data_IF_880435877397
#
_entry.id   IF_880435877397
#
_cell.length_a   1.000
_cell.length_b   1.000
_cell.length_c   1.000
_cell.angle_alpha   90.00
_cell.angle_beta   90.00
_cell.angle_gamma   90.00
#
_symmetry.space_group_name_H-M   'P 1'
#
loop_
_entity.id
_entity.type
_entity.pdbx_description
1 polymer ?
#
# COMPACT_ATOMS: atom_id res chain seq x y z
N UNK A 1 3.62 -19.26 9.56
CA UNK A 1 3.68 -19.49 8.49
C UNK A 1 2.97 -20.83 8.20
N UNK A 2 2.24 -20.31 7.36
CA UNK A 2 2.11 -21.52 6.23
C UNK A 2 2.79 -21.60 4.95
N UNK A 3 2.80 -22.57 3.92
CA UNK A 3 3.28 -23.00 2.48
C UNK A 3 2.49 -22.64 1.92
N UNK A 4 2.08 -21.61 1.47
CA UNK A 4 0.67 -21.28 0.60
C UNK A 4 1.55 -20.51 -0.69
N UNK A 5 2.08 -21.06 -1.82
CA UNK A 5 2.54 -20.67 -3.13
C UNK A 5 2.03 -19.84 -4.11
N UNK A 6 0.66 -20.32 -4.10
CA UNK A 6 -0.48 -19.44 -5.23
C UNK A 6 -1.86 -19.60 -4.28
N UNK A 7 -1.68 -18.37 -4.92
CA UNK A 7 -3.60 -17.83 -4.75
C UNK A 7 -4.92 -17.96 -6.32
N UNK A 8 -5.36 -19.27 -6.47
CA UNK A 8 -6.19 -19.75 -7.51
C UNK A 8 -7.46 -18.69 -7.23
N UNK A 9 -7.94 -18.53 -8.72
CA UNK A 9 -9.18 -17.97 -8.70
C UNK A 9 -10.11 -18.92 -8.45
N UNK A 10 -11.09 -18.18 -7.48
CA UNK A 10 -12.42 -18.90 -6.80
C UNK A 10 -12.24 -19.97 -5.97
N UNK A 11 -11.08 -19.62 -5.31
CA UNK A 11 -10.27 -20.39 -4.13
C UNK A 11 -10.59 -19.54 -2.58
N UNK A 12 -11.36 -18.62 -2.75
CA UNK A 12 -11.52 -17.49 -1.75
C UNK A 12 -13.07 -17.71 -1.54
N UNK A 13 -14.00 -17.74 0.08
CA UNK A 13 -15.12 -17.31 -0.16
C UNK A 13 -15.74 -16.35 -0.22
N UNK A 14 -16.93 -16.13 -0.79
CA UNK A 14 -17.19 -14.27 -0.96
C UNK A 14 -17.36 -13.62 -0.08
N UNK A 15 -17.50 -13.96 1.16
CA UNK A 15 -18.04 -12.73 2.25
C UNK A 15 -17.01 -12.26 3.14
N UNK A 16 -15.82 -12.82 2.39
CA UNK A 16 -14.57 -12.37 3.11
C UNK A 16 -14.01 -10.93 3.31
N UNK A 17 -13.98 -10.47 4.48
CA UNK A 17 -13.95 -8.86 4.58
C UNK A 17 -12.13 -8.79 5.01
N UNK A 18 -11.70 -9.71 5.42
CA UNK A 18 -10.11 -9.43 5.71
C UNK A 18 -9.49 -10.73 5.77
N UNK A 19 -7.99 -10.26 4.77
CA UNK A 19 -7.39 -11.64 4.06
C UNK A 19 -5.88 -11.40 4.91
N UNK A 20 -5.30 -12.09 5.91
CA UNK A 20 -3.58 -11.90 5.69
C UNK A 20 -3.55 -13.01 5.40
N UNK A 21 -2.37 -12.74 4.12
CA UNK A 21 -1.59 -13.78 3.70
C UNK A 21 0.13 -13.85 3.84
N UNK A 22 0.23 -12.83 5.08
CA UNK A 22 1.50 -12.48 5.31
C UNK A 22 2.47 -14.10 5.95
N UNK A 23 3.85 -14.32 5.83
CA UNK A 23 4.51 -15.19 5.60
C UNK A 23 4.66 -16.06 4.95
N UNK A 24 3.63 -16.29 3.78
CA UNK A 24 3.83 -17.43 2.84
C UNK A 24 4.49 -16.95 1.76
N UNK A 25 5.20 -18.21 1.23
CA UNK A 25 5.66 -18.16 0.12
C UNK A 25 5.27 -17.88 -1.35
N UNK A 26 4.24 -17.26 -1.20
CA UNK A 26 3.43 -16.70 -2.36
C UNK A 26 4.36 -16.28 -3.58
N UNK A 27 4.42 -16.92 -5.06
CA UNK A 27 5.01 -16.86 -5.76
C UNK A 27 3.54 -16.27 -7.07
N UNK A 28 2.48 -16.26 -7.01
CA UNK A 28 1.50 -15.88 -7.95
C UNK A 28 0.16 -15.92 -7.28
N UNK A 29 -0.46 -14.56 -7.46
CA UNK A 29 -2.11 -14.51 -7.43
C UNK A 29 -2.72 -14.19 -8.82
N UNK A 30 -3.45 -15.07 -9.10
CA UNK A 30 -4.57 -15.00 -10.43
C UNK A 30 -5.15 -13.79 -10.39
N UNK A 31 -5.16 -13.28 -11.35
CA UNK A 31 -5.64 -11.90 -11.60
C UNK A 31 -7.18 -11.85 -11.02
N UNK A 32 -8.03 -12.87 -11.31
CA UNK A 32 -9.27 -12.55 -10.97
C UNK A 32 -9.67 -13.54 -9.05
N UNK A 33 -8.41 -13.90 -8.44
CA UNK A 33 -8.41 -14.31 -7.34
C UNK A 33 -9.37 -13.70 -6.02
N UNK A 34 -9.64 -12.73 -6.61
CA UNK A 34 -10.49 -12.05 -5.83
C UNK A 34 -11.82 -11.27 -5.96
N UNK A 35 -12.19 -12.15 -7.29
CA UNK A 35 -13.30 -11.82 -7.64
C UNK A 35 -14.67 -12.16 -6.83
N UNK A 36 -14.93 -13.30 -6.27
CA UNK A 36 -16.26 -13.12 -5.37
C UNK A 36 -15.98 -12.17 -3.95
N UNK A 37 -14.90 -12.05 -3.89
CA UNK A 37 -15.03 -10.71 -2.26
C UNK A 37 -14.71 -9.21 -3.09
N UNK A 38 -14.99 -9.29 -4.23
CA UNK A 38 -14.78 -7.79 -4.50
C UNK A 38 -15.37 -6.48 -4.29
N UNK A 39 -16.65 -6.70 -3.57
CA UNK A 39 -17.42 -5.57 -2.57
C UNK A 39 -17.38 -6.40 -0.99
N UNK A 40 -16.93 -7.19 -0.63
CA UNK A 40 -16.52 -7.07 0.63
C UNK A 40 -15.43 -7.48 1.64
N UNK A 41 -13.92 -7.32 0.55
CA UNK A 41 -12.73 -7.02 1.38
C UNK A 41 -12.37 -5.99 1.31
N UNK A 42 -12.11 -5.84 2.66
CA UNK A 42 -11.67 -4.28 3.10
C UNK A 42 -10.69 -4.76 3.57
N UNK A 43 -9.71 -5.34 4.23
CA UNK A 43 -8.07 -5.36 4.67
C UNK A 43 -7.59 -6.58 3.56
N UNK A 44 -6.01 -5.79 2.99
CA UNK A 44 -5.36 -6.93 2.62
C UNK A 44 -3.55 -6.58 3.12
N UNK A 45 -3.21 -7.91 3.58
CA UNK A 45 -1.88 -8.25 4.35
C UNK A 45 -1.19 -8.99 3.76
N UNK A 46 0.08 -8.24 3.25
CA UNK A 46 0.75 -8.98 2.39
C UNK A 46 2.36 -8.92 2.51
N UNK A 47 3.00 -9.94 3.19
CA UNK A 47 4.41 -9.73 3.44
C UNK A 47 5.21 -10.91 3.02
N UNK A 48 6.33 -10.31 3.11
CA UNK A 48 7.46 -11.79 2.54
C UNK A 48 6.85 -13.06 1.10
N UNK A 49 6.78 -11.98 0.11
CA UNK A 49 6.04 -12.47 -1.46
C UNK A 49 7.77 -12.40 -2.15
N UNK A 50 6.84 -13.31 -3.20
CA UNK A 50 8.24 -13.56 -3.68
C UNK A 50 8.01 -12.92 -5.74
N UNK A 51 7.44 -12.51 -5.28
CA UNK A 51 6.26 -11.77 -6.59
C UNK A 51 7.21 -10.30 -6.88
N UNK A 52 7.61 -10.05 -8.28
CA UNK A 52 8.37 -8.49 -8.54
C UNK A 52 7.10 -7.80 -9.02
N UNK A 53 6.36 -8.00 -9.36
CA UNK A 53 4.96 -6.78 -9.43
C UNK A 53 3.82 -6.62 -8.59
N UNK A 54 3.38 -5.91 -8.16
CA UNK A 54 1.77 -6.03 -7.40
C UNK A 54 0.80 -6.55 -8.60
N UNK A 55 0.15 -7.40 -8.11
CA UNK A 55 -0.68 -8.58 -8.64
C UNK A 55 -2.05 -7.28 -8.82
N UNK A 56 -2.49 -7.34 -10.56
CA UNK A 56 -3.45 -7.05 -10.75
C UNK A 56 -5.02 -7.04 -9.82
N UNK A 57 -5.15 -8.38 -9.12
CA UNK A 57 -6.48 -8.49 -8.39
C UNK A 57 -6.38 -7.66 -7.73
N UNK A 58 -5.82 -7.23 -7.11
CA UNK A 58 -5.55 -6.28 -5.93
C UNK A 58 -6.22 -4.70 -6.51
N UNK A 59 -6.15 -4.81 -7.60
CA UNK A 59 -6.71 -3.28 -8.32
C UNK A 59 -8.49 -3.46 -8.62
N UNK A 60 -8.92 -5.05 -8.60
CA UNK A 60 -10.05 -5.28 -8.66
C UNK A 60 -11.09 -4.91 -7.04
N UNK A 61 -10.38 -4.68 -6.30
CA UNK A 61 -10.63 -4.64 -4.77
C UNK A 61 -11.16 -3.16 -4.60
N UNK A 62 -12.89 -3.18 -4.84
CA UNK A 62 -13.76 -1.97 -4.55
C UNK A 62 -14.33 -1.33 -3.30
N UNK A 63 -14.27 -2.06 -2.51
CA UNK A 63 -14.47 -1.89 -0.84
C UNK A 63 -13.55 -2.02 0.09
N UNK A 64 -12.06 -1.75 -0.86
CA UNK A 64 -10.65 -2.04 0.24
C UNK A 64 -10.71 -0.29 0.75
N UNK A 65 -10.30 -0.63 1.81
CA UNK A 65 -9.88 0.71 2.96
C UNK A 65 -8.41 0.45 3.56
N UNK A 66 -7.86 -0.81 3.76
CA UNK A 66 -6.56 -1.10 4.64
C UNK A 66 -6.19 -2.14 3.52
N UNK A 67 -4.48 -1.38 3.33
CA UNK A 67 -3.69 -2.13 2.52
C UNK A 67 -2.42 -2.05 3.68
N UNK A 68 -1.44 -3.33 3.55
CA UNK A 68 -0.54 -3.59 3.58
C UNK A 68 0.37 -4.75 3.64
N UNK A 69 1.54 -4.03 2.78
CA UNK A 69 2.29 -5.12 1.66
C UNK A 69 3.76 -4.43 2.45
N UNK A 70 4.18 -5.41 2.96
CA UNK A 70 5.54 -4.86 3.66
C UNK A 70 6.81 -6.50 3.25
N UNK A 71 8.21 -6.18 3.40
CA UNK A 71 8.91 -7.10 2.79
C UNK A 71 8.91 -7.69 1.40
N UNK A 72 8.87 -7.12 0.38
CA UNK A 72 8.25 -7.48 -0.73
C UNK A 72 9.04 -7.23 -1.76
N UNK A 73 9.72 -8.54 -2.75
CA UNK A 73 10.85 -7.72 -3.80
C UNK A 73 10.09 -7.12 -5.01
N UNK A 74 9.27 -6.19 -4.73
CA UNK A 74 8.23 -5.61 -5.89
C UNK A 74 9.10 -4.29 -6.38
N UNK A 75 9.22 -4.26 -7.44
CA UNK A 75 9.90 -3.45 -9.08
C UNK A 75 8.73 -3.03 -8.72
N UNK A 76 7.27 -3.25 -9.41
CA UNK A 76 6.71 -2.83 -10.57
C UNK A 76 5.18 -2.69 -9.53
N UNK A 77 5.13 -1.20 -9.09
CA UNK A 77 3.98 -1.28 -8.25
C UNK A 77 2.50 -0.84 -9.33
N UNK A 78 2.61 -1.37 -10.48
CA UNK A 78 1.31 -1.33 -11.62
C UNK A 78 0.66 0.09 -10.63
N UNK A 79 0.76 1.23 -11.90
CA UNK A 79 0.28 2.72 -11.60
C UNK A 79 -1.72 2.40 -11.63
N UNK A 80 -1.93 1.24 -12.88
CA UNK A 80 -3.36 1.35 -12.80
C UNK A 80 -4.53 0.33 -11.41
N UNK A 81 -3.55 -0.56 -10.89
CA UNK A 81 -4.13 -0.81 -9.77
C UNK A 81 -4.41 -0.38 -8.46
N UNK A 82 -3.16 1.14 -8.31
CA UNK A 82 -3.93 2.47 -7.56
C UNK A 82 -5.01 3.48 -8.05
N UNK A 83 -5.17 3.69 -9.37
CA UNK A 83 -5.99 4.27 -10.19
C UNK A 83 -7.77 4.13 -9.75
N UNK A 84 -7.53 2.14 -9.24
CA UNK A 84 -8.76 2.00 -8.92
C UNK A 84 -9.11 1.94 -7.43
N UNK A 85 -7.90 1.69 -6.74
CA UNK A 85 -8.43 1.11 -5.05
C UNK A 85 -7.80 2.94 -4.35
N UNK A 86 -7.07 3.56 -4.93
CA UNK A 86 -6.74 5.07 -4.22
C UNK A 86 -7.75 5.59 -3.64
N UNK A 87 -9.10 6.20 -4.34
CA UNK A 87 -10.12 6.32 -3.63
C UNK A 87 -11.09 5.90 -2.57
N UNK A 88 -10.80 4.48 -2.22
CA UNK A 88 -11.01 4.05 -1.37
C UNK A 88 -10.53 3.72 -0.30
N UNK A 89 -9.07 3.64 -0.20
CA UNK A 89 -8.11 3.54 0.70
C UNK A 89 -8.05 4.40 1.50
N UNK A 90 -8.18 4.19 3.06
CA UNK A 90 -7.84 5.33 4.18
C UNK A 90 -6.28 5.10 5.14
N UNK A 91 -6.31 3.58 4.92
CA UNK A 91 -4.60 3.13 5.81
C UNK A 91 -4.34 2.86 4.82
N UNK A 92 -2.99 2.78 4.36
CA UNK A 92 -1.28 2.38 3.56
C UNK A 92 -0.90 2.15 4.09
N UNK A 93 -0.03 1.19 4.38
CA UNK A 93 1.37 0.69 4.66
C UNK A 93 2.34 0.08 3.80
N UNK A 94 3.39 0.40 3.80
CA UNK A 94 4.21 -0.14 2.77
C UNK A 94 5.56 0.19 3.00
N UNK A 95 6.09 -0.85 4.66
CA UNK A 95 6.91 -0.79 5.11
C UNK A 95 8.09 -1.59 4.66
N UNK A 96 9.23 -1.45 4.53
CA UNK A 96 10.41 -2.69 4.27
C UNK A 96 10.61 -2.81 2.82
N UNK A 97 10.01 -1.93 1.83
CA UNK A 97 10.12 -2.31 0.18
C UNK A 97 10.90 -1.55 -0.16
N UNK A 98 12.13 -1.29 0.54
CA UNK A 98 13.07 -0.60 -0.53
C UNK A 98 12.98 0.51 -1.42
N UNK A 99 11.82 1.01 -1.33
CA UNK A 99 11.36 2.47 -1.83
C UNK A 99 12.83 3.77 -1.87
N UNK A 100 13.26 3.62 -2.89
CA UNK A 100 14.33 4.95 -2.98
C UNK A 100 13.75 6.34 -3.57
N UNK A 101 13.00 6.38 -3.98
CA UNK A 101 12.34 7.22 -4.72
C UNK A 101 10.61 7.42 -4.31
N UNK A 102 10.25 8.59 -4.07
CA UNK A 102 8.71 8.73 -3.75
C UNK A 102 7.70 8.27 -4.77
N UNK A 103 6.41 7.40 -4.81
CA UNK A 103 5.72 6.91 -5.92
C UNK A 103 5.34 8.04 -6.36
N UNK A 104 5.01 8.21 -7.42
CA UNK A 104 3.72 9.06 -8.23
C UNK A 104 2.81 8.68 -8.22
N UNK A 105 2.13 7.40 -7.84
CA UNK A 105 1.16 6.66 -8.17
C UNK A 105 0.06 7.09 -6.21
N UNK A 106 0.76 7.44 -5.44
CA UNK A 106 0.30 7.91 -4.19
C UNK A 106 -1.23 8.85 -4.46
N UNK A 107 -0.65 9.98 -5.43
CA UNK A 107 -1.55 10.80 -6.09
C UNK A 107 -2.98 10.21 -6.16
N UNK A 108 -3.23 9.10 -6.54
CA UNK A 108 -4.61 8.60 -6.81
C UNK A 108 -5.08 7.93 -5.21
N UNK A 109 -4.32 8.07 -3.87
CA UNK A 109 -5.04 7.91 -2.85
C UNK A 109 -5.66 8.89 -1.90
N UNK A 110 -6.25 9.89 -2.49
CA UNK A 110 -7.06 10.82 -1.80
C UNK A 110 -7.49 10.78 -0.30
N UNK A 111 -8.13 10.15 -0.09
CA UNK A 111 -8.86 9.64 1.20
C UNK A 111 -7.98 8.65 2.20
N UNK A 112 -6.96 9.11 1.87
CA UNK A 112 -5.84 8.42 2.93
C UNK A 112 -5.85 8.97 3.80
N UNK A 113 -5.89 8.60 5.60
CA UNK A 113 -5.80 8.88 6.85
C UNK A 113 -4.72 8.58 7.19
N UNK A 114 -3.86 7.66 7.08
CA UNK A 114 -2.81 6.88 8.01
C UNK A 114 -1.82 6.59 6.39
N UNK A 115 -0.44 6.96 6.53
CA UNK A 115 0.32 6.60 5.34
C UNK A 115 1.72 5.96 6.41
N UNK A 116 2.13 5.16 5.90
CA UNK A 116 2.94 4.09 7.07
C UNK A 116 3.99 3.76 5.84
N UNK A 117 5.22 4.32 6.02
CA UNK A 117 6.60 3.69 5.07
C UNK A 117 7.86 3.89 5.51
N UNK A 118 7.26 3.34 6.51
CA UNK A 118 8.87 3.03 7.23
C UNK A 118 9.94 1.96 6.81
N UNK A 119 10.93 1.91 7.10
CA UNK A 119 12.20 1.28 6.98
C UNK A 119 12.09 1.32 5.07
N UNK A 120 11.94 2.50 4.75
CA UNK A 120 12.70 2.25 3.16
C UNK A 120 13.72 2.91 2.92
N UNK A 121 14.33 3.45 1.79
CA UNK A 121 15.28 4.36 1.68
C UNK A 121 14.92 5.73 0.68
N UNK A 122 14.09 6.14 1.37
CA UNK A 122 13.64 7.61 0.86
C UNK A 122 14.67 8.53 1.31
N UNK A 123 15.33 9.34 0.38
CA UNK A 123 16.45 10.27 0.91
C UNK A 123 15.48 11.96 0.50
N UNK A 124 14.30 11.61 -0.24
CA UNK A 124 14.00 13.19 -0.71
C UNK A 124 11.91 12.50 -0.54
N UNK A 125 11.69 13.77 -0.54
CA UNK A 125 9.82 13.43 -1.24
C UNK A 125 10.10 15.00 -1.93
N UNK A 126 9.52 14.80 -3.23
CA UNK A 126 9.27 16.13 -3.94
C UNK A 126 8.15 16.43 -3.43
N UNK A 127 8.88 17.46 -3.95
CA UNK A 127 7.98 19.14 -3.90
C UNK A 127 6.45 18.73 -4.47
N UNK A 128 5.53 19.21 -3.82
CA UNK A 128 3.80 18.90 -3.90
C UNK A 128 3.34 16.78 -4.18
N UNK A 129 4.29 16.19 -3.77
CA UNK A 129 3.74 14.43 -3.85
C UNK A 129 2.90 14.18 -3.05
N UNK A 130 2.81 15.25 -1.97
CA UNK A 130 1.57 15.22 -0.86
C UNK A 130 0.15 15.84 -1.11
N UNK A 131 0.36 16.68 -2.05
CA UNK A 131 -0.97 17.34 -1.97
C UNK A 131 -2.18 16.99 -2.06
N UNK A 132 -2.40 15.70 -3.07
CA UNK A 132 -3.17 14.94 -3.42
C UNK A 132 -4.21 14.50 -1.73
N UNK A 133 -3.16 14.51 -0.68
CA UNK A 133 -3.59 13.83 0.70
C UNK A 133 -3.44 14.80 1.87
N UNK A 134 -3.32 16.00 1.45
CA UNK A 134 -3.19 17.36 1.75
C UNK A 134 -4.12 17.70 2.96
N UNK A 135 -5.10 17.22 2.92
CA UNK A 135 -6.69 17.24 3.30
C UNK A 135 -7.36 15.98 3.89
N UNK A 136 -6.68 14.89 4.13
CA UNK A 136 -7.24 13.95 4.66
C UNK A 136 -6.15 13.08 5.40
N UNK A 137 -4.61 13.31 5.49
CA UNK A 137 -3.86 12.62 6.38
C UNK A 137 -4.03 12.86 7.46
N UNK A 138 -4.07 12.44 8.22
CA UNK A 138 -3.93 12.65 10.12
C UNK A 138 -2.79 12.25 10.48
N UNK A 139 -2.23 10.68 10.24
CA UNK A 139 -0.88 10.24 10.42
C UNK A 139 0.23 10.04 9.28
N UNK A 140 1.47 10.29 9.38
CA UNK A 140 2.45 10.09 8.30
C UNK A 140 3.58 9.02 9.30
N UNK A 141 4.33 7.94 8.81
CA UNK A 141 4.96 7.71 9.48
C UNK A 141 6.53 7.58 8.53
N UNK A 142 7.35 7.58 8.86
CA UNK A 142 8.75 7.67 7.76
C UNK A 142 9.67 7.59 8.37
N UNK A 143 10.40 6.97 9.69
CA UNK A 143 10.94 6.41 10.01
C UNK A 143 12.07 5.42 9.24
N UNK A 144 12.90 5.56 9.70
CA UNK A 144 14.44 4.55 9.39
C UNK A 144 13.98 5.05 7.77
N UNK A 145 14.03 5.79 7.38
CA UNK A 145 14.42 6.62 5.89
C UNK A 145 15.78 6.81 5.89
N UNK A 146 16.06 7.53 4.41
CA UNK A 146 17.23 8.40 4.27
C UNK A 146 17.34 9.94 4.58
N UNK A 147 15.91 10.33 4.46
CA UNK A 147 15.86 12.06 4.70
C UNK A 147 17.07 12.48 5.61
N UNK A 148 17.56 13.62 5.02
CA UNK A 148 18.45 14.61 5.66
C UNK A 148 17.58 16.04 6.21
N UNK A 149 16.77 16.01 5.63
CA UNK A 149 15.77 17.22 6.09
C UNK A 149 14.53 17.08 6.29
N UNK A 150 13.87 17.83 6.62
CA UNK A 150 12.28 17.78 6.43
C UNK A 150 12.16 18.35 5.01
N UNK A 151 11.00 17.61 4.58
CA UNK A 151 10.84 17.59 3.18
C UNK A 151 9.80 18.69 3.11
N UNK A 152 10.35 19.58 2.19
CA UNK A 152 8.57 20.66 2.03
C UNK A 152 7.19 20.48 1.72
N UNK A 153 7.38 19.06 1.23
CA UNK A 153 6.07 18.94 0.83
C UNK A 153 5.14 18.37 2.40
N UNK A 154 5.78 18.33 3.18
CA UNK A 154 4.94 18.54 4.75
C UNK A 154 4.04 19.50 5.43
N UNK A 155 4.85 20.64 4.44
CA UNK A 155 4.30 21.99 4.64
C UNK A 155 1.89 22.03 4.43
N UNK A 156 2.17 21.42 3.03
CA UNK A 156 0.51 21.07 2.70
C UNK A 156 -0.07 20.62 3.59
N UNK A 157 0.26 19.67 4.21
CA UNK A 157 -0.35 18.57 5.43
C UNK A 157 -1.25 19.75 6.39
N UNK A 158 -2.17 20.13 6.19
CA UNK A 158 -3.16 20.80 6.79
C UNK A 158 -3.81 20.15 8.29
N UNK A 159 -4.11 18.96 7.71
CA UNK A 159 -4.75 17.78 8.20
C UNK A 159 -3.94 16.66 9.34
N UNK A 160 -2.23 16.70 9.20
CA UNK A 160 -1.82 16.14 9.88
C UNK A 160 -1.60 16.22 11.62
N UNK A 161 -1.79 15.00 12.12
CA UNK A 161 -1.77 15.54 14.01
C UNK A 161 -0.58 14.64 14.19
N UNK A 162 0.03 13.90 13.64
CA UNK A 162 1.30 12.84 14.03
C UNK A 162 1.88 12.61 12.67
N UNK A 163 3.06 12.96 13.14
CA UNK A 163 4.42 12.82 12.21
C UNK A 163 5.86 12.06 13.38
N UNK A 164 6.29 10.90 12.32
CA UNK A 164 7.69 10.55 12.62
C UNK A 164 8.57 10.24 12.01
N UNK A 165 9.62 10.56 12.13
CA UNK A 165 10.79 10.83 11.07
C UNK A 165 12.44 10.61 12.13
N UNK A 166 11.74 9.70 12.88
CA UNK A 166 13.05 8.83 13.79
C UNK A 166 13.82 8.25 12.94
#
# INVERSE_FOLDING_TARGET
>A
TNNISRIPAGSLPPNLTDINLNENPITAIDDNAFDDSILTLIAVYLSSFRFTRLPNAIGHLRALVSLSISAANITDWNEAVWVNIGQTLKSLELDTNGFTQWPSWIRHCTQLTSLIVVWNSFSSIPDGALDSVAHSLTSLELNNNRLTMIPKALSNLNTLQTLYLQ
#
